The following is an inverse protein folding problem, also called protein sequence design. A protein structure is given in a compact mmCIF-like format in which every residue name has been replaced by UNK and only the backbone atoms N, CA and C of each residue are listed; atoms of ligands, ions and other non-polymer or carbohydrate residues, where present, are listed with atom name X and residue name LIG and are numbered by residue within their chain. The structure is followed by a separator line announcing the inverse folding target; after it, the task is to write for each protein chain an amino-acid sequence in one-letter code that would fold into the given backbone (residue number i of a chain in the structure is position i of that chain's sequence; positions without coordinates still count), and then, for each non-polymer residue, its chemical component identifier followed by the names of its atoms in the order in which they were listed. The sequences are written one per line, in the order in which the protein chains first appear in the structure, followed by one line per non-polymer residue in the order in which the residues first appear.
data_IF_773232248966
#
_entry.id   IF_773232248966
#
_cell.length_a   1.000
_cell.length_b   1.000
_cell.length_c   1.000
_cell.angle_alpha   90.00
_cell.angle_beta   90.00
_cell.angle_gamma   90.00
#
_symmetry.space_group_name_H-M   'P 1'
#
loop_
_entity.id
_entity.type
_entity.pdbx_description
1 polymer ?
#
# COMPACT_ATOMS: atom_id res chain seq x y z
N UNK A 1 -12.80 -10.62 27.23
CA UNK A 1 -13.78 -10.50 26.30
C UNK A 1 -13.54 -9.18 25.57
N UNK A 2 -12.33 -9.76 24.06
CA UNK A 2 -11.83 -8.14 23.87
C UNK A 2 -12.39 -8.43 22.64
N UNK A 3 -13.58 -8.24 22.33
CA UNK A 3 -14.23 -8.31 21.32
C UNK A 3 -14.20 -6.93 19.86
N UNK A 4 -13.53 -5.64 20.55
CA UNK A 4 -13.39 -4.58 20.08
C UNK A 4 -12.00 -3.89 19.62
N UNK A 5 -11.06 -4.56 19.70
CA UNK A 5 -9.66 -4.37 19.15
C UNK A 5 -9.71 -3.83 17.95
N UNK A 6 -10.45 -4.87 16.96
CA UNK A 6 -10.80 -5.22 15.18
C UNK A 6 -11.01 -3.83 14.94
N UNK A 7 -11.30 -2.80 15.67
CA UNK A 7 -12.00 -1.59 14.63
C UNK A 7 -11.02 -0.36 15.06
N UNK A 8 -9.67 -0.77 15.83
CA UNK A 8 -9.25 0.35 15.87
C UNK A 8 -7.58 0.00 15.56
N UNK A 9 -7.03 -1.30 14.57
CA UNK A 9 -6.59 -2.00 13.69
C UNK A 9 -7.22 -1.98 12.58
N UNK A 10 -6.98 -1.58 11.46
CA UNK A 10 -7.50 -2.15 10.25
C UNK A 10 -6.75 -2.83 10.08
N UNK A 11 -7.22 -4.26 10.55
CA UNK A 11 -6.62 -6.00 10.34
C UNK A 11 -6.38 -6.17 9.33
N UNK A 12 -7.27 -6.27 8.42
CA UNK A 12 -7.48 -6.43 6.70
C UNK A 12 -6.03 -5.66 6.28
N UNK A 13 -5.94 -4.31 6.54
CA UNK A 13 -4.60 -3.74 6.39
C UNK A 13 -3.32 -4.15 6.86
N UNK A 14 -3.34 -4.41 8.07
CA UNK A 14 -2.28 -4.59 8.67
C UNK A 14 -1.84 -6.58 7.98
N UNK A 15 -2.35 -7.06 7.65
CA UNK A 15 -2.78 -8.49 7.11
C UNK A 15 -2.20 -8.05 5.48
N UNK A 16 -2.56 -7.02 4.94
CA UNK A 16 -1.86 -7.12 3.37
C UNK A 16 -0.59 -6.35 3.55
N UNK A 17 -0.35 -5.46 4.34
CA UNK A 17 1.04 -5.15 4.79
C UNK A 17 1.63 -5.96 4.86
N UNK A 18 2.20 -6.92 5.75
CA UNK A 18 2.67 -8.28 6.35
C UNK A 18 2.68 -9.20 4.78
N UNK A 19 1.97 -9.15 3.87
CA UNK A 19 1.84 -10.14 2.44
C UNK A 19 2.86 -9.45 1.48
N UNK A 20 2.76 -8.34 1.63
CA UNK A 20 3.11 -7.01 0.52
C UNK A 20 5.18 -6.84 1.11
N UNK A 21 4.78 -6.96 2.67
CA UNK A 21 6.12 -7.05 2.84
C UNK A 21 6.73 -8.42 2.68
N UNK A 22 6.42 -9.48 2.90
CA UNK A 22 7.11 -10.74 2.77
C UNK A 22 7.31 -11.08 0.98
N UNK A 23 6.57 -10.60 0.32
CA UNK A 23 6.71 -10.60 -0.77
C UNK A 23 7.51 -10.36 -1.60
N UNK A 24 7.89 -8.82 -0.87
CA UNK A 24 9.00 -8.07 -0.97
C UNK A 24 10.50 -8.41 -0.49
N UNK A 25 10.65 -9.02 0.27
CA UNK A 25 11.84 -9.49 0.99
C UNK A 25 12.23 -11.09 0.36
N UNK A 26 11.23 -11.65 -0.24
CA UNK A 26 11.81 -12.91 -0.87
C UNK A 26 11.72 -12.48 -2.22
N UNK A 27 11.38 -11.75 -2.77
CA UNK A 27 11.92 -11.67 -3.97
C UNK A 27 13.77 -11.09 -3.85
N UNK A 28 13.49 -10.10 -3.16
CA UNK A 28 15.40 -9.70 -2.58
C UNK A 28 15.84 -11.19 -1.82
N UNK A 29 15.41 -12.65 -2.24
CA UNK A 29 16.07 -13.15 -2.01
C UNK A 29 16.57 -13.77 -0.38
N UNK A 30 15.44 -12.88 0.66
CA UNK A 30 15.42 -12.96 1.96
C UNK A 30 16.57 -12.90 2.77
N UNK A 31 16.68 -11.45 3.17
CA UNK A 31 18.34 -11.15 3.30
C UNK A 31 17.44 -10.99 5.13
N UNK A 32 18.77 -11.49 5.63
CA UNK A 32 18.29 -11.61 7.26
C UNK A 32 18.49 -10.34 7.80
N UNK A 33 17.67 -10.03 8.84
CA UNK A 33 17.54 -8.87 9.66
C UNK A 33 17.04 -7.75 9.10
N UNK A 34 16.43 -7.60 7.89
CA UNK A 34 16.19 -6.80 6.69
C UNK A 34 14.40 -6.45 6.53
N UNK A 35 14.23 -7.71 7.43
CA UNK A 35 12.92 -7.60 7.02
C UNK A 35 11.98 -6.82 7.89
N UNK A 36 12.13 -5.65 9.11
CA UNK A 36 11.70 -4.42 9.19
C UNK A 36 11.24 -3.44 7.85
N UNK A 37 12.61 -3.10 7.18
CA UNK A 37 12.67 -2.70 6.33
C UNK A 37 11.57 -3.23 5.16
N UNK A 38 11.29 -3.73 4.82
CA UNK A 38 10.39 -4.70 3.57
C UNK A 38 9.24 -4.46 4.67
N UNK A 39 8.67 -4.45 5.75
CA UNK A 39 7.60 -4.12 6.39
C UNK A 39 7.27 -2.59 6.02
N UNK A 40 8.36 -1.55 6.33
CA UNK A 40 8.07 0.06 6.37
C UNK A 40 8.10 0.15 4.65
N UNK A 41 8.31 -0.46 3.96
CA UNK A 41 8.18 -0.34 2.26
C UNK A 41 6.90 -0.61 1.95
N UNK A 42 6.22 -1.83 2.22
CA UNK A 42 5.42 -2.64 1.76
C UNK A 42 4.16 -1.42 2.75
N UNK A 43 4.06 -0.90 4.39
CA UNK A 43 3.29 0.51 5.06
C UNK A 43 3.34 1.63 3.71
N UNK A 44 4.28 2.05 3.36
CA UNK A 44 4.60 3.08 2.63
C UNK A 44 3.19 3.02 1.85
N UNK A 45 4.00 1.58 0.74
CA UNK A 45 3.21 1.78 -0.58
C UNK A 45 1.79 1.62 0.09
N UNK A 46 1.36 0.86 0.46
CA UNK A 46 -0.60 1.01 0.82
C UNK A 46 -0.79 1.36 1.36
N UNK A 47 -0.33 2.98 2.08
CA UNK A 47 -0.43 3.81 2.85
C UNK A 47 -0.97 5.25 1.33
N UNK A 48 0.18 4.91 0.44
CA UNK A 48 -0.03 5.61 -0.68
C UNK A 48 -1.44 5.32 -1.77
N UNK A 49 -1.53 4.20 -1.66
CA UNK A 49 -2.52 3.60 -2.53
C UNK A 49 -3.91 3.72 -2.28
N UNK A 50 -4.34 3.65 -0.50
CA UNK A 50 -5.07 4.16 0.06
C UNK A 50 -4.92 5.39 -0.36
N UNK A 51 -4.82 6.40 0.05
CA UNK A 51 -4.67 7.95 -0.09
C UNK A 51 -4.82 8.04 -1.58
N UNK A 52 -4.58 7.61 -2.85
CA UNK A 52 -5.15 7.74 -4.27
C UNK A 52 -6.33 7.26 -4.37
N UNK A 53 -6.60 6.29 -4.09
CA UNK A 53 -8.28 5.78 -4.01
C UNK A 53 -9.32 6.56 -3.76
N UNK A 54 -8.66 7.66 -2.73
CA UNK A 54 -9.58 8.27 -1.96
C UNK A 54 -9.83 9.89 -3.02
N UNK A 55 -9.04 10.17 -4.15
CA UNK A 55 -8.85 11.64 -5.09
C UNK A 55 -9.45 11.21 -6.72
N UNK A 56 -10.17 10.02 -6.75
CA UNK A 56 -10.45 9.41 -8.38
C UNK A 56 -12.00 9.78 -8.23
N UNK A 57 -12.77 10.49 -7.63
CA UNK A 57 -14.12 10.88 -7.53
C UNK A 57 -14.52 12.21 -7.66
N UNK A 58 -13.32 13.16 -8.34
CA UNK A 58 -13.88 14.61 -9.35
C UNK A 58 -13.06 15.23 -9.75
N UNK A 59 -13.36 14.87 -11.25
CA UNK A 59 -12.18 15.37 -11.67
C UNK A 59 -12.30 14.60 -13.23
N UNK A 60 -13.47 14.44 -14.42
CA UNK A 60 -13.23 14.33 -15.66
C UNK A 60 -13.67 15.83 -16.34
N UNK A 61 -12.91 16.34 -16.57
CA UNK A 61 -13.11 17.19 -18.27
C UNK A 61 -11.49 18.36 -18.14
N UNK A 62 -10.81 17.20 -19.62
CA UNK A 62 -10.06 18.39 -20.07
C UNK A 62 -8.58 18.78 -19.95
N UNK A 63 -7.63 18.73 -20.82
CA UNK A 63 -6.64 19.44 -21.54
C UNK A 63 -6.11 18.58 -22.56
N UNK A 64 -6.25 18.37 -23.85
CA UNK A 64 -5.06 18.55 -24.85
C UNK A 64 -3.51 17.70 -24.86
N UNK A 65 -3.55 16.62 -24.98
CA UNK A 65 -2.64 16.03 -25.70
C UNK A 65 -2.75 16.59 -27.47
N UNK A 66 -2.38 17.74 -28.00
CA UNK A 66 -1.92 17.33 -29.89
C UNK A 66 -1.14 16.47 -30.02
N UNK A 67 -0.90 16.10 -31.50
CA UNK A 67 -0.42 15.27 -32.10
C UNK A 67 0.88 15.43 -32.68
N UNK A 68 2.26 15.04 -32.78
CA UNK A 68 2.79 15.95 -33.75
C UNK A 68 2.82 15.00 -35.15
N UNK A 69 3.40 16.08 -35.76
CA UNK A 69 3.20 16.04 -37.18
C UNK A 69 4.88 16.32 -37.74
#
# INVERSE_FOLDING_TARGET
MYENTEKFVDLDFEQNVRKAAYHLWEDDGRPFGEETKYWFKALEQLLALRGANGETTNGSAADKSKPAA
#
